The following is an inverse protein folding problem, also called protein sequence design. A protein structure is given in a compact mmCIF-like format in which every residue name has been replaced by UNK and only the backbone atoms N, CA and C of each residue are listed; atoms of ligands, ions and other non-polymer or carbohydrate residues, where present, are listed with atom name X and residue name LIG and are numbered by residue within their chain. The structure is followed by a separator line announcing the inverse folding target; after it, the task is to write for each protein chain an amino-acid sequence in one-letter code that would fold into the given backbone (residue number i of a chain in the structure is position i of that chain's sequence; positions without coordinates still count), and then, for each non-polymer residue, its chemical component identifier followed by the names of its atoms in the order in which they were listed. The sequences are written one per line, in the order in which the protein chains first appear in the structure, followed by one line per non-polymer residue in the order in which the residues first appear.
data_IF_556394486719
#
_entry.id   IF_556394486719
#
_cell.length_a   1.000
_cell.length_b   1.000
_cell.length_c   1.000
_cell.angle_alpha   90.00
_cell.angle_beta   90.00
_cell.angle_gamma   90.00
#
_symmetry.space_group_name_H-M   'P 1'
#
loop_
_entity.id
_entity.type
_entity.pdbx_description
1 polymer ?
#
# COMPACT_ATOMS: atom_id res chain seq x y z
N UNK A 1 -37.32 2.18 2.51
CA UNK A 1 -36.31 3.03 3.23
C UNK A 1 -35.69 2.21 4.46
N UNK A 2 -34.72 1.73 4.60
CA UNK A 2 -33.94 0.87 5.09
C UNK A 2 -33.79 1.07 6.45
N UNK A 3 -33.56 3.06 6.46
CA UNK A 3 -32.88 3.52 7.55
C UNK A 3 -31.45 3.18 7.93
N UNK A 4 -30.52 2.59 7.04
CA UNK A 4 -29.54 2.01 7.06
C UNK A 4 -28.03 3.48 7.15
N UNK A 5 -27.37 3.42 7.69
CA UNK A 5 -26.49 4.52 7.76
C UNK A 5 -25.39 4.15 6.57
N UNK A 6 -25.35 5.17 6.01
CA UNK A 6 -24.09 5.11 4.95
C UNK A 6 -23.18 6.51 4.73
N UNK A 7 -22.07 6.12 4.39
CA UNK A 7 -21.30 7.27 3.84
C UNK A 7 -21.44 7.97 2.25
N UNK A 8 -21.08 9.20 2.15
CA UNK A 8 -21.38 9.86 1.35
C UNK A 8 -20.42 10.41 0.85
N UNK A 9 -19.55 10.25 -0.72
CA UNK A 9 -18.73 11.20 -0.53
C UNK A 9 -19.12 12.18 -2.01
N UNK A 10 -18.87 13.75 -1.74
CA UNK A 10 -19.66 14.29 -2.92
C UNK A 10 -18.60 14.51 -3.35
N UNK A 11 -18.50 14.60 -4.93
CA UNK A 11 -17.24 14.96 -5.64
C UNK A 11 -17.78 16.08 -6.01
N UNK A 12 -16.34 17.32 -5.74
CA UNK A 12 -16.19 18.69 -6.67
C UNK A 12 -16.62 18.61 -7.70
N UNK A 13 -17.47 19.41 -8.62
CA UNK A 13 -17.86 19.82 -10.01
C UNK A 13 -16.64 20.39 -10.52
N UNK A 14 -16.52 19.51 -11.87
CA UNK A 14 -15.68 20.00 -13.06
C UNK A 14 -15.20 18.65 -13.84
N UNK A 15 -15.11 19.00 -14.73
CA UNK A 15 -14.53 18.21 -16.12
C UNK A 15 -14.11 16.82 -15.56
N UNK A 16 -12.53 16.76 -14.88
CA UNK A 16 -11.53 16.43 -14.17
C UNK A 16 -11.98 15.35 -13.19
N UNK A 17 -12.65 16.28 -12.44
CA UNK A 17 -13.25 15.22 -11.27
C UNK A 17 -14.32 14.08 -11.22
N UNK A 18 -15.38 14.55 -12.57
CA UNK A 18 -15.96 13.92 -12.83
C UNK A 18 -15.70 12.29 -13.67
N UNK A 19 -14.51 12.70 -13.89
CA UNK A 19 -13.63 11.56 -14.82
C UNK A 19 -13.17 10.50 -13.89
N UNK A 20 -12.51 11.35 -12.87
CA UNK A 20 -11.88 10.74 -11.76
C UNK A 20 -12.91 9.78 -11.00
N UNK A 21 -13.85 10.58 -10.77
CA UNK A 21 -15.40 9.55 -9.99
C UNK A 21 -15.81 8.70 -10.34
N UNK A 22 -16.05 8.84 -12.03
CA UNK A 22 -16.50 7.93 -12.95
C UNK A 22 -15.69 6.07 -12.87
N UNK A 23 -14.40 6.85 -13.16
CA UNK A 23 -13.03 5.49 -12.82
C UNK A 23 -13.51 4.91 -11.15
N UNK A 24 -13.61 5.20 -10.66
CA UNK A 24 -14.23 5.03 -9.05
C UNK A 24 -14.99 4.16 -8.62
N UNK A 25 -15.87 4.93 -9.37
CA UNK A 25 -17.10 4.29 -9.44
C UNK A 25 -16.97 2.92 -10.15
N UNK A 26 -16.05 2.97 -11.43
CA UNK A 26 -16.63 1.81 -12.07
C UNK A 26 -15.75 0.74 -11.58
N UNK A 27 -14.13 0.91 -10.71
CA UNK A 27 -13.14 -0.10 -10.19
C UNK A 27 -14.41 -0.50 -8.84
N UNK A 28 -14.99 0.46 -7.94
CA UNK A 28 -15.89 -0.40 -7.19
C UNK A 28 -17.01 -1.35 -7.53
N UNK A 29 -18.47 -1.00 -9.06
CA UNK A 29 -18.73 -1.93 -9.28
C UNK A 29 -18.09 -2.93 -9.71
N UNK A 30 -16.79 -3.28 -10.18
CA UNK A 30 -16.24 -4.14 -10.09
C UNK A 30 -16.01 -5.22 -9.43
N UNK A 31 -15.43 -4.22 -8.18
CA UNK A 31 -15.23 -5.10 -7.43
C UNK A 31 -16.26 -5.90 -6.54
N UNK A 32 -17.37 -5.01 -6.60
CA UNK A 32 -18.67 -5.49 -5.66
C UNK A 32 -19.15 -6.21 -6.30
N UNK A 33 -19.04 -6.79 -8.45
CA UNK A 33 -19.74 -8.01 -8.94
C UNK A 33 -18.79 -9.27 -8.26
N UNK A 34 -17.56 -9.27 -8.39
CA UNK A 34 -16.92 -10.14 -8.15
C UNK A 34 -16.35 -10.33 -6.95
N UNK A 35 -17.17 -9.62 -5.49
CA UNK A 35 -16.86 -10.01 -4.25
C UNK A 35 -18.56 -9.83 -3.76
N UNK A 36 -19.32 -10.83 -4.29
CA UNK A 36 -20.52 -11.06 -3.94
C UNK A 36 -21.15 -11.20 -2.43
N UNK A 37 -20.19 -12.07 -1.85
CA UNK A 37 -20.13 -11.92 -0.19
C UNK A 37 -19.74 -10.66 0.83
N UNK A 38 -18.85 -9.52 -0.09
CA UNK A 38 -17.92 -8.82 0.16
C UNK A 38 -16.71 -8.92 1.46
N UNK A 39 -16.18 -10.26 1.80
CA UNK A 39 -15.32 -10.44 2.07
C UNK A 39 -13.56 -10.41 1.82
N UNK A 40 -13.99 -9.56 1.00
CA UNK A 40 -12.15 -9.05 0.05
C UNK A 40 -11.44 -7.64 0.66
N UNK A 41 -12.43 -7.47 1.82
CA UNK A 41 -11.82 -6.51 2.84
C UNK A 41 -11.35 -5.40 1.92
N UNK A 42 -12.50 -4.63 1.39
CA UNK A 42 -12.46 -4.08 0.05
C UNK A 42 -13.99 -3.07 0.32
N UNK A 43 -13.76 -1.57 0.58
CA UNK A 43 -15.27 -0.51 0.52
C UNK A 43 -15.96 -1.19 -0.12
N UNK A 44 -17.19 -1.41 -0.03
CA UNK A 44 -18.87 -1.57 -0.80
C UNK A 44 -19.33 -0.36 -0.77
N UNK A 45 -19.23 -0.04 -2.79
CA UNK A 45 -20.18 0.72 -3.03
C UNK A 45 -21.79 0.47 -3.01
N UNK A 46 -22.25 0.74 -2.54
CA UNK A 46 -24.17 0.40 -2.15
C UNK A 46 -24.77 1.08 -3.55
N UNK A 47 -24.40 2.29 -3.60
CA UNK A 47 -25.56 3.43 -5.23
C UNK A 47 -24.20 4.26 -5.31
N UNK A 48 -24.80 5.30 -6.51
CA UNK A 48 -24.47 6.53 -6.47
C UNK A 48 -25.35 7.19 -7.14
N UNK A 49 -25.50 8.81 -7.40
CA UNK A 49 -25.77 9.37 -8.17
C UNK A 49 -25.37 10.84 -8.17
N UNK A 50 -26.18 11.42 -8.94
CA UNK A 50 -25.89 12.79 -9.64
C UNK A 50 -26.99 13.83 -8.92
N UNK A 51 -26.29 14.16 -7.88
CA UNK A 51 -26.93 15.60 -7.13
C UNK A 51 -26.41 17.30 -7.44
N UNK A 52 -27.25 18.26 -8.04
CA UNK A 52 -26.48 19.95 -8.61
C UNK A 52 -25.27 19.93 -8.75
N UNK A 53 -25.29 18.84 -9.97
CA UNK A 53 -23.79 18.69 -11.14
C UNK A 53 -22.85 17.79 -10.14
N UNK A 54 -22.56 17.30 -8.67
CA UNK A 54 -22.22 16.32 -8.26
C UNK A 54 -22.48 15.10 -8.19
N UNK A 55 -21.11 14.34 -8.66
CA UNK A 55 -21.26 12.85 -8.52
C UNK A 55 -21.47 12.75 -7.00
N UNK A 56 -21.90 12.01 -6.29
CA UNK A 56 -22.14 11.52 -4.68
C UNK A 56 -22.07 9.79 -4.70
N UNK A 57 -20.82 9.49 -4.46
CA UNK A 57 -20.55 8.25 -4.10
C UNK A 57 -20.82 7.92 -3.24
N UNK A 58 -21.98 6.51 -2.72
CA UNK A 58 -22.62 6.15 -1.63
C UNK A 58 -22.26 5.02 -1.04
N UNK A 59 -21.20 4.27 -0.20
CA UNK A 59 -20.59 3.21 0.20
C UNK A 59 -21.45 2.39 1.92
N UNK A 60 -20.96 1.83 2.33
CA UNK A 60 -21.10 1.76 3.37
C UNK A 60 -20.61 2.39 4.59
N UNK A 61 -20.66 2.24 5.87
CA UNK A 61 -20.50 3.19 6.68
C UNK A 61 -19.37 2.68 7.45
N UNK A 62 -18.12 2.63 7.33
CA UNK A 62 -17.24 2.03 8.23
C UNK A 62 -16.20 3.19 9.63
N UNK A 63 -15.65 2.47 10.72
CA UNK A 63 -14.78 3.30 11.66
C UNK A 63 -13.93 4.33 11.36
N UNK A 64 -13.15 4.37 12.05
CA UNK A 64 -11.92 4.83 12.32
C UNK A 64 -10.83 4.36 11.48
N UNK A 65 -9.85 5.40 10.90
CA UNK A 65 -8.93 4.98 10.04
C UNK A 65 -7.76 4.23 10.83
N UNK A 66 -6.83 4.05 10.45
CA UNK A 66 -5.68 3.04 10.88
C UNK A 66 -4.71 4.60 11.50
N UNK A 67 -4.60 5.98 10.49
CA UNK A 67 -3.97 6.82 11.21
C UNK A 67 -4.26 7.78 12.22
N UNK A 68 -5.94 7.50 12.50
CA UNK A 68 -6.60 7.94 13.45
C UNK A 68 -6.48 6.92 15.20
N UNK A 69 -5.74 5.91 14.30
CA UNK A 69 -5.97 4.62 15.73
C UNK A 69 -4.22 5.18 16.04
N UNK A 70 -3.39 5.52 15.69
CA UNK A 70 -1.83 5.67 15.72
C UNK A 70 -1.97 7.10 16.19
N UNK A 71 -3.16 8.10 16.35
CA UNK A 71 -2.92 9.65 16.68
C UNK A 71 -3.63 9.52 17.89
N UNK A 72 -4.92 8.70 18.02
CA UNK A 72 -5.28 8.17 19.42
C UNK A 72 -4.12 7.52 20.43
N UNK A 73 -3.37 6.19 20.06
CA UNK A 73 -2.67 5.55 20.43
C UNK A 73 -1.53 6.94 20.90
N UNK A 74 -1.13 8.34 20.37
CA UNK A 74 0.04 8.87 20.57
C UNK A 74 1.11 8.62 19.85
N UNK A 75 0.89 8.43 18.69
CA UNK A 75 1.85 7.21 17.47
C UNK A 75 2.77 6.31 18.29
N UNK A 76 2.02 5.48 19.15
CA UNK A 76 3.29 4.48 20.03
C UNK A 76 2.91 3.68 18.58
N UNK A 77 3.87 2.40 18.66
CA UNK A 77 3.61 1.12 18.15
C UNK A 77 2.56 0.31 18.34
N UNK A 78 1.81 -0.15 17.61
CA UNK A 78 0.61 -1.35 17.68
C UNK A 78 1.00 -3.09 18.06
N UNK A 79 0.35 -2.82 19.12
CA UNK A 79 0.28 -4.50 19.44
C UNK A 79 0.66 -4.88 17.87
N UNK A 80 1.86 -6.26 17.90
CA UNK A 80 2.16 -6.90 16.82
C UNK A 80 1.23 -8.05 16.17
N UNK A 81 0.35 -8.61 16.98
CA UNK A 81 -0.78 -9.15 16.52
C UNK A 81 -1.71 -8.35 15.48
N UNK A 82 -1.96 -7.22 16.21
CA UNK A 82 -2.45 -6.37 15.24
C UNK A 82 -2.36 -6.21 13.92
N UNK A 83 -0.83 -5.71 13.77
CA UNK A 83 -0.42 -5.38 12.74
C UNK A 83 -0.26 -6.60 11.67
N UNK A 84 -0.03 -7.75 12.10
CA UNK A 84 -0.28 -8.65 11.25
C UNK A 84 -1.59 -9.25 10.94
N UNK A 85 -2.63 -9.20 11.59
CA UNK A 85 -3.98 -9.04 11.45
C UNK A 85 -4.52 -8.02 10.45
N UNK A 86 -3.37 -7.10 10.12
CA UNK A 86 -3.97 -5.69 9.20
C UNK A 86 -3.39 -6.22 8.09
N UNK A 87 -2.14 -6.60 7.90
CA UNK A 87 -1.30 -7.41 6.93
C UNK A 87 -2.04 -8.17 6.30
N UNK A 88 -2.39 -9.58 6.86
CA UNK A 88 -2.98 -10.30 6.54
C UNK A 88 -4.61 -9.92 5.71
N UNK A 89 -5.27 -9.45 6.05
CA UNK A 89 -6.09 -8.72 5.43
C UNK A 89 -6.54 -7.88 4.27
N UNK A 90 -5.15 -6.94 4.40
CA UNK A 90 -4.42 -6.16 3.07
C UNK A 90 -3.86 -7.18 2.04
N UNK A 91 -3.24 -7.66 2.60
CA UNK A 91 -2.60 -8.82 1.30
C UNK A 91 -3.36 -9.60 1.00
N UNK A 92 -4.83 -10.22 1.69
CA UNK A 92 -6.08 -10.61 0.76
C UNK A 92 -6.45 -9.82 -0.26
N UNK A 93 -7.21 -8.90 0.07
CA UNK A 93 -7.27 -7.45 -0.50
C UNK A 93 -6.22 -7.44 -1.93
N UNK A 94 -5.30 -7.10 -2.15
CA UNK A 94 -3.96 -7.35 -3.20
C UNK A 94 -4.22 -7.87 -3.77
N UNK A 95 -4.21 -9.28 -3.12
CA UNK A 95 -4.11 -10.37 -4.08
C UNK A 95 -5.36 -10.59 -4.98
N UNK A 96 -6.44 -10.16 -4.32
CA UNK A 96 -7.80 -10.12 -5.27
C UNK A 96 -7.98 -8.58 -6.59
N UNK A 97 -7.44 -7.49 -6.12
CA UNK A 97 -7.19 -6.27 -6.72
C UNK A 97 -6.40 -6.93 -8.38
N UNK A 98 -4.64 -7.35 -7.67
CA UNK A 98 -4.46 -7.82 -8.67
C UNK A 98 -4.76 -9.23 -9.44
N UNK A 99 -5.63 -9.72 -9.42
CA UNK A 99 -6.52 -10.90 -9.86
C UNK A 99 -7.37 -9.54 -11.02
N UNK A 100 -8.02 -9.03 -10.79
CA UNK A 100 -8.34 -8.17 -11.33
C UNK A 100 -7.79 -6.79 -12.71
N UNK A 101 -6.59 -7.15 -12.04
CA UNK A 101 -5.62 -6.32 -12.88
C UNK A 101 -5.85 -4.55 -12.12
N UNK A 102 -6.33 -4.83 -11.03
CA UNK A 102 -6.56 -3.19 -10.57
C UNK A 102 -5.18 -2.75 -9.80
N UNK A 103 -4.78 -1.57 -9.70
CA UNK A 103 -4.14 -1.23 -9.05
C UNK A 103 -4.25 0.16 -7.98
N UNK A 104 -4.53 0.04 -6.83
CA UNK A 104 -5.17 1.31 -5.70
C UNK A 104 -4.42 2.13 -5.66
N UNK A 105 -2.83 2.18 -5.90
CA UNK A 105 -1.69 3.48 -5.89
C UNK A 105 -1.90 4.78 -4.82
N UNK A 106 -2.67 3.88 -4.07
CA UNK A 106 -3.02 5.30 -2.56
C UNK A 106 -2.56 4.35 -1.02
N UNK A 107 -2.20 3.68 -1.11
CA UNK A 107 -2.24 2.67 0.24
C UNK A 107 -1.51 3.65 1.58
N UNK A 108 -2.00 4.03 2.24
CA UNK A 108 -1.66 4.53 3.67
C UNK A 108 -2.22 4.47 4.83
N UNK A 109 -2.08 4.60 6.02
CA UNK A 109 -2.70 4.30 7.20
C UNK A 109 -4.19 5.01 7.60
N UNK A 110 -4.36 6.32 6.37
CA UNK A 110 -5.59 7.12 6.13
C UNK A 110 -6.25 6.67 5.62
N UNK A 111 -6.23 5.92 4.53
CA UNK A 111 -6.76 4.85 3.51
C UNK A 111 -7.19 3.25 3.75
N UNK A 112 -7.09 3.00 5.31
CA UNK A 112 -7.55 2.00 5.51
C UNK A 112 -8.11 2.27 7.12
N UNK A 113 -9.56 1.60 6.64
CA UNK A 113 -10.86 1.99 7.87
C UNK A 113 -11.20 0.69 9.05
N UNK A 114 -10.89 0.88 10.00
CA UNK A 114 -11.66 -0.34 10.78
C UNK A 114 -12.94 -0.44 10.51
N UNK A 115 -13.37 -1.44 9.98
CA UNK A 115 -15.07 -1.85 10.33
C UNK A 115 -15.92 -1.39 10.94
N UNK A 116 -15.76 -1.90 12.19
CA UNK A 116 -15.93 -1.48 13.70
C UNK A 116 -15.53 -0.98 14.79
N UNK A 117 -15.40 -0.04 15.25
CA UNK A 117 -14.75 0.46 17.04
C UNK A 117 -14.35 -0.99 17.73
N UNK A 118 -13.08 -1.15 17.96
CA UNK A 118 -12.41 -2.14 19.03
C UNK A 118 -12.27 -3.52 18.37
N UNK A 119 -12.44 -3.58 17.23
CA UNK A 119 -12.53 -5.25 15.80
C UNK A 119 -11.45 -4.83 15.27
N UNK A 120 -10.64 -6.26 15.24
CA UNK A 120 -9.25 -5.78 14.16
C UNK A 120 -9.83 -5.91 12.91
N UNK A 121 -11.40 -5.99 12.28
CA UNK A 121 -11.42 -6.12 10.63
C UNK A 121 -11.27 -5.00 10.61
N UNK A 122 -10.72 -4.94 9.30
CA UNK A 122 -10.32 -3.66 8.19
C UNK A 122 -10.80 -3.59 6.83
N UNK A 123 -10.98 -2.56 6.11
CA UNK A 123 -11.64 -2.19 5.03
C UNK A 123 -10.42 -1.36 4.13
N UNK A 124 -9.82 -1.74 3.11
CA UNK A 124 -9.54 -0.57 1.99
C UNK A 124 -10.29 0.20 1.07
N UNK A 125 -9.90 1.08 1.49
CA UNK A 125 -11.03 2.57 0.61
C UNK A 125 -10.15 3.26 -0.18
N UNK A 126 -11.18 4.51 -0.51
CA UNK A 126 -10.42 5.71 -1.53
C UNK A 126 -9.67 4.95 -2.65
N UNK A 127 -10.43 4.55 -3.84
CA UNK A 127 -9.92 4.12 -5.58
C UNK A 127 -9.70 5.59 -6.27
N UNK A 128 -10.25 6.38 -5.83
CA UNK A 128 -10.21 7.77 -6.42
C UNK A 128 -8.82 7.91 -7.16
N UNK A 129 -8.08 7.53 -7.02
CA UNK A 129 -6.41 7.66 -7.54
C UNK A 129 -6.13 5.99 -8.28
N UNK A 130 -7.13 5.04 -8.26
CA UNK A 130 -6.88 3.43 -8.70
C UNK A 130 -7.02 3.34 -10.46
N UNK A 131 -6.59 2.62 -10.77
CA UNK A 131 -6.81 2.30 -11.99
C UNK A 131 -6.41 0.83 -12.57
N UNK A 132 -6.62 0.44 -13.94
CA UNK A 132 -6.69 -0.84 -14.48
C UNK A 132 -5.03 -0.67 -14.96
N UNK A 133 -4.92 -1.62 -15.22
CA UNK A 133 -3.23 -1.82 -15.45
C UNK A 133 -3.03 -1.59 -17.01
N UNK A 134 -3.92 -1.88 -17.84
CA UNK A 134 -3.92 -1.27 -19.06
C UNK A 134 -4.00 0.31 -19.26
N UNK A 135 -4.48 0.75 -18.20
CA UNK A 135 -4.92 2.41 -18.25
C UNK A 135 -3.27 3.44 -17.25
N UNK A 136 -1.96 2.08 -16.80
CA UNK A 136 -1.40 2.58 -16.18
C UNK A 136 -0.37 3.69 -16.72
N UNK A 137 -1.05 4.93 -16.69
CA UNK A 137 0.12 6.21 -17.90
C UNK A 137 0.47 6.94 -16.53
N UNK A 138 0.01 7.62 -15.86
CA UNK A 138 -0.08 8.66 -14.54
C UNK A 138 1.91 8.70 -14.14
N UNK A 139 2.45 9.62 -13.52
CA UNK A 139 3.69 9.85 -13.48
C UNK A 139 3.76 10.58 -12.18
N UNK A 140 2.77 10.65 -11.17
CA UNK A 140 3.04 11.39 -10.13
C UNK A 140 1.72 10.82 -9.61
N UNK A 141 1.76 9.68 -8.81
CA UNK A 141 1.32 8.86 -8.35
C UNK A 141 1.83 8.21 -6.58
N UNK A 142 0.46 7.76 -5.97
CA UNK A 142 1.38 7.09 -4.57
C UNK A 142 1.52 8.54 -3.49
N UNK A 143 1.07 8.35 -2.19
CA UNK A 143 1.47 9.38 -1.04
C UNK A 143 2.98 9.17 -1.08
N UNK A 144 3.74 10.37 -0.58
CA UNK A 144 4.95 10.06 -0.84
C UNK A 144 5.65 8.96 0.19
N UNK A 145 5.14 9.67 1.80
CA UNK A 145 6.43 8.29 2.44
C UNK A 145 5.83 6.85 2.15
N UNK A 146 4.84 6.15 1.16
CA UNK A 146 4.74 5.18 0.57
C UNK A 146 4.93 4.64 -0.80
N UNK A 147 5.48 5.93 -1.60
CA UNK A 147 5.90 5.56 -2.94
C UNK A 147 6.45 4.58 -3.74
N UNK A 148 6.44 4.05 -4.23
CA UNK A 148 7.56 3.03 -4.66
C UNK A 148 8.81 3.85 -5.55
N UNK A 149 9.90 2.80 -5.57
CA UNK A 149 10.82 3.59 -6.04
C UNK A 149 11.08 3.47 -7.73
N UNK A 150 10.28 2.61 -8.16
CA UNK A 150 10.03 2.26 -9.74
C UNK A 150 9.56 3.56 -10.12
N UNK A 151 8.69 4.08 -8.97
CA UNK A 151 7.18 5.84 -9.41
C UNK A 151 8.39 6.80 -9.69
N UNK A 152 9.35 6.93 -8.82
CA UNK A 152 10.46 8.05 -8.25
C UNK A 152 11.04 8.25 -9.41
N UNK A 153 11.59 6.92 -9.79
CA UNK A 153 12.72 6.41 -11.24
C UNK A 153 11.92 6.85 -12.73
N UNK A 154 10.65 6.70 -12.32
CA UNK A 154 10.16 6.93 -13.53
C UNK A 154 10.38 6.07 -14.52
N UNK A 155 10.01 4.20 -13.67
CA UNK A 155 10.11 3.25 -14.28
C UNK A 155 8.90 3.21 -14.96
N UNK A 156 8.59 2.12 -15.42
CA UNK A 156 7.41 1.16 -15.83
C UNK A 156 6.21 0.67 -14.60
N UNK A 157 5.46 0.61 -14.02
CA UNK A 157 4.96 0.21 -13.04
C UNK A 157 3.62 -0.64 -12.96
N UNK A 158 2.88 -1.16 -11.91
CA UNK A 158 2.38 -2.02 -12.00
C UNK A 158 1.65 -2.26 -10.40
N UNK A 159 0.83 -3.75 -10.35
CA UNK A 159 0.35 -3.81 -8.87
C UNK A 159 1.53 -4.19 -7.72
N UNK A 160 2.77 -4.14 -8.36
CA UNK A 160 3.53 -4.00 -6.97
C UNK A 160 3.83 -2.98 -6.54
N UNK A 161 3.46 -1.81 -7.09
CA UNK A 161 3.75 -0.68 -5.89
C UNK A 161 2.81 -0.96 -5.45
N UNK A 162 1.71 -1.06 -5.01
CA UNK A 162 1.07 -1.42 -3.81
C UNK A 162 1.37 -2.69 -2.59
N UNK A 163 2.09 -3.34 -2.61
CA UNK A 163 3.14 -3.94 -2.08
C UNK A 163 4.08 -3.41 -0.96
N UNK A 164 4.63 -2.25 -2.01
CA UNK A 164 5.69 -1.35 -1.57
C UNK A 164 4.70 -0.60 -0.88
N UNK A 165 3.97 -0.13 -0.84
CA UNK A 165 2.70 0.36 0.13
C UNK A 165 2.39 -0.25 1.01
N UNK A 166 2.19 -1.36 0.62
CA UNK A 166 2.22 -1.94 2.01
C UNK A 166 3.19 -2.44 3.31
N UNK A 167 4.14 -2.79 2.26
CA UNK A 167 5.07 -2.79 3.58
C UNK A 167 5.83 -1.32 4.43
N UNK A 168 5.75 -0.14 3.60
CA UNK A 168 5.68 1.13 4.44
C UNK A 168 4.98 1.45 5.34
N UNK A 169 3.61 0.57 4.66
CA UNK A 169 2.25 0.75 6.47
C UNK A 169 2.82 -0.70 7.29
N UNK A 170 3.15 -1.36 7.43
CA UNK A 170 3.06 -2.66 8.50
C UNK A 170 4.22 -1.45 9.04
N UNK A 171 5.33 -1.48 8.26
CA UNK A 171 6.88 -0.30 9.20
C UNK A 171 6.37 0.25 9.86
N UNK A 172 5.40 1.63 9.45
CA UNK A 172 5.10 2.68 10.62
C UNK A 172 4.04 1.77 10.88
N UNK A 173 2.92 1.48 11.29
CA UNK A 173 2.34 0.55 12.24
C UNK A 173 3.32 -0.17 13.87
N UNK A 174 4.20 -0.52 13.00
CA UNK A 174 5.31 -1.28 13.72
C UNK A 174 6.12 -0.53 14.80
N UNK A 175 6.24 0.45 14.32
CA UNK A 175 7.22 1.52 14.39
C UNK A 175 6.68 3.37 15.17
N UNK A 176 5.23 3.34 15.12
CA UNK A 176 4.43 4.75 15.27
C UNK A 176 4.61 5.86 13.95
N UNK A 177 5.73 5.71 13.03
CA UNK A 177 5.60 7.01 12.37
C UNK A 177 6.57 6.16 10.76
N UNK A 178 6.08 6.81 10.28
CA UNK A 178 6.30 7.13 8.74
C UNK A 178 8.01 6.11 8.51
N UNK A 179 8.40 5.39 8.02
CA UNK A 179 9.48 4.99 7.35
C UNK A 179 10.45 5.60 6.78
N UNK A 180 9.99 6.15 6.07
CA UNK A 180 10.39 6.94 4.56
C UNK A 180 9.99 8.25 4.79
N UNK A 181 10.04 9.28 5.86
CA UNK A 181 9.68 10.73 6.01
C UNK A 181 10.20 11.55 5.02
N UNK A 182 10.71 11.60 3.76
CA UNK A 182 11.33 12.64 2.96
C UNK A 182 10.23 13.50 2.29
N UNK A 183 11.24 14.83 2.50
CA UNK A 183 10.26 16.27 1.94
C UNK A 183 10.00 16.39 0.47
N UNK A 184 10.77 15.92 0.10
CA UNK A 184 10.77 15.27 -1.81
C UNK A 184 10.97 14.53 -1.97
N UNK A 185 10.76 14.10 -3.75
CA UNK A 185 11.43 12.96 -4.36
C UNK A 185 13.21 12.23 -4.16
N UNK A 186 13.45 13.12 -4.41
CA UNK A 186 15.12 13.08 -3.76
C UNK A 186 15.75 12.52 -2.75
N UNK A 187 15.15 13.47 -1.42
CA UNK A 187 15.30 12.90 -0.32
C UNK A 187 14.72 11.41 0.23
N UNK A 188 12.97 11.22 -0.44
CA UNK A 188 12.49 9.97 -0.36
C UNK A 188 13.30 8.91 -0.62
N UNK A 189 13.78 8.86 -1.99
CA UNK A 189 14.50 7.88 -2.72
C UNK A 189 16.13 8.15 -1.80
N UNK A 190 16.33 8.96 -1.30
CA UNK A 190 17.84 8.51 -0.41
C UNK A 190 17.26 7.93 0.59
N UNK A 191 16.22 8.28 1.72
CA UNK A 191 15.66 7.77 2.80
C UNK A 191 15.55 6.12 2.30
N UNK A 192 14.81 5.93 1.17
CA UNK A 192 14.64 4.41 0.83
C UNK A 192 16.21 3.34 0.40
N UNK A 193 17.27 4.19 -0.33
CA UNK A 193 18.44 3.30 -0.04
C UNK A 193 19.02 3.26 1.06
N UNK A 194 18.77 4.01 1.53
CA UNK A 194 19.61 4.53 3.19
C UNK A 194 19.47 2.56 3.98
N UNK A 195 17.97 2.74 3.91
CA UNK A 195 17.32 0.86 4.59
C UNK A 195 16.98 -0.50 3.43
N UNK A 196 16.76 0.04 2.00
CA UNK A 196 17.03 -1.04 1.37
C UNK A 196 18.34 -1.06 0.32
N UNK A 197 19.09 -0.73 0.24
CA UNK A 197 20.38 -0.48 -0.50
C UNK A 197 20.03 0.04 -1.70
N UNK A 198 20.74 0.33 -2.65
CA UNK A 198 20.86 0.66 -3.90
C UNK A 198 20.44 -0.51 -5.40
N UNK A 199 19.86 -0.63 -5.68
CA UNK A 199 19.77 -1.38 -6.71
C UNK A 199 20.61 -1.07 -7.81
N UNK A 200 20.89 -2.52 -9.30
CA UNK A 200 21.52 -2.66 -9.93
C UNK A 200 21.19 -1.82 -11.60
N UNK A 201 22.39 -1.56 -11.88
CA UNK A 201 23.12 -1.19 -12.69
C UNK A 201 21.47 -1.39 -14.26
N UNK A 202 21.34 -2.55 -14.31
CA UNK A 202 20.06 -2.91 -15.48
C UNK A 202 19.08 -2.30 -15.30
N UNK A 203 18.72 -2.42 -13.77
CA UNK A 203 17.14 -1.68 -13.62
C UNK A 203 17.21 -0.15 -13.70
N UNK A 204 18.24 0.42 -13.86
CA UNK A 204 18.90 1.80 -13.71
C UNK A 204 18.37 2.63 -14.85
N UNK A 205 18.86 1.57 -15.89
CA UNK A 205 19.42 1.73 -17.09
C UNK A 205 17.70 1.90 -17.65
N UNK A 206 16.84 1.37 -17.20
CA UNK A 206 15.73 1.17 -17.89
C UNK A 206 14.75 2.32 -17.15
N UNK A 207 15.36 3.34 -16.08
CA UNK A 207 14.22 4.43 -15.57
C UNK A 207 14.55 5.33 -16.21
N UNK A 208 13.36 6.81 -16.30
CA UNK A 208 13.79 8.00 -17.48
C UNK A 208 14.10 8.73 -16.10
N UNK A 209 13.89 8.53 -15.08
CA UNK A 209 14.22 9.70 -14.44
C UNK A 209 15.72 9.71 -13.27
N UNK A 210 16.78 8.38 -13.72
CA UNK A 210 17.52 7.79 -13.51
C UNK A 210 19.11 9.05 -12.97
N UNK A 211 19.27 10.03 -14.73
CA UNK A 211 19.61 11.22 -14.47
C UNK A 211 19.53 11.87 -13.19
N UNK A 212 18.42 12.14 -13.02
CA UNK A 212 18.30 13.60 -11.40
C UNK A 212 18.44 12.87 -10.76
N UNK A 213 18.97 11.41 -10.18
CA UNK A 213 19.15 10.80 -8.56
C UNK A 213 20.62 10.24 -8.90
N UNK A 214 21.33 9.84 -9.97
CA UNK A 214 22.36 9.38 -10.06
C UNK A 214 23.45 10.06 -11.01
N UNK A 215 25.02 10.18 -10.92
CA UNK A 215 25.90 10.15 -11.44
C UNK A 215 25.65 9.23 -12.86
N UNK A 216 26.73 9.76 -13.99
CA UNK A 216 26.73 8.88 -15.12
C UNK A 216 27.70 7.73 -14.70
N UNK A 217 28.07 7.29 -13.63
CA UNK A 217 28.51 5.93 -13.22
C UNK A 217 27.12 4.64 -12.54
N UNK A 218 26.54 5.58 -12.54
CA UNK A 218 25.01 4.87 -11.43
C UNK A 218 25.57 4.75 -10.14
N UNK A 219 26.31 5.82 -9.54
CA UNK A 219 26.56 6.29 -8.11
C UNK A 219 25.21 7.06 -7.80
N UNK A 220 24.91 6.83 -6.65
CA UNK A 220 23.55 7.23 -6.19
C UNK A 220 24.31 9.01 -6.14
N UNK A 221 23.61 9.96 -6.17
CA UNK A 221 23.97 11.40 -5.59
C UNK A 221 23.51 11.63 -4.07
N UNK A 222 24.54 11.75 -3.28
CA UNK A 222 24.36 11.85 -1.91
C UNK A 222 23.84 13.52 -1.27
N UNK A 223 23.01 13.48 -0.35
CA UNK A 223 22.52 14.50 -0.30
C UNK A 223 22.66 14.68 1.50
N UNK A 224 21.76 15.74 1.99
CA UNK A 224 21.89 15.89 3.42
C UNK A 224 20.65 15.85 4.19
N UNK A 225 20.61 15.08 4.94
CA UNK A 225 19.05 15.18 5.31
C UNK A 225 18.97 16.69 6.26
N UNK A 226 17.74 16.75 6.95
CA UNK A 226 17.23 17.64 8.51
C UNK A 226 18.05 17.91 9.03
N UNK A 227 19.07 16.63 9.56
CA UNK A 227 20.15 17.19 10.48
C UNK A 227 21.35 17.64 10.23
N UNK A 228 21.03 17.75 8.88
CA UNK A 228 22.64 18.51 8.01
C UNK A 228 23.50 17.12 7.45
N UNK A 229 23.27 15.68 8.50
CA UNK A 229 24.36 14.69 7.84
C UNK A 229 23.97 14.01 7.00
N UNK A 230 24.70 13.76 5.62
CA UNK A 230 24.98 13.06 4.79
C UNK A 230 23.71 11.51 4.65
N UNK A 231 22.90 11.59 4.13
CA UNK A 231 22.14 10.26 3.55
C UNK A 231 22.95 9.13 3.27
N UNK A 232 23.71 8.24 3.80
CA UNK A 232 24.03 7.44 3.12
C UNK A 232 23.51 5.88 3.10
N UNK A 233 23.83 5.68 1.50
CA UNK A 233 23.01 4.22 1.16
C UNK A 233 23.34 3.08 1.82
N UNK A 234 22.71 2.01 2.28
CA UNK A 234 22.76 0.73 3.30
C UNK A 234 23.37 1.43 4.70
N UNK A 235 23.35 2.52 4.93
CA UNK A 235 23.26 2.67 6.38
C UNK A 235 22.77 2.68 7.52
N UNK A 236 21.45 2.54 7.94
CA UNK A 236 20.40 2.03 7.89
C UNK A 236 19.69 1.00 8.06
N UNK A 237 19.72 0.12 7.87
CA UNK A 237 19.23 -1.75 7.44
C UNK A 237 17.92 -1.83 7.91
N UNK A 238 16.81 -2.44 7.43
CA UNK A 238 15.70 -2.88 8.14
C UNK A 238 15.73 -3.67 8.92
N UNK A 239 17.45 -4.45 9.20
CA UNK A 239 17.34 -5.71 9.84
C UNK A 239 17.83 -4.66 11.40
N UNK A 240 17.42 -3.67 11.72
CA UNK A 240 18.02 -3.18 12.51
C UNK A 240 17.02 -1.99 13.30
N UNK A 241 15.67 -1.97 12.73
CA UNK A 241 14.77 -0.74 12.71
C UNK A 241 13.37 -1.84 13.78
N UNK A 242 13.85 -3.33 13.82
CA UNK A 242 12.69 -3.84 14.49
C UNK A 242 13.25 -5.08 15.26
N UNK A 243 12.60 -5.19 16.79
CA UNK A 243 13.23 -6.23 17.83
C UNK A 243 12.97 -7.51 16.78
N UNK A 244 12.05 -7.60 15.88
CA UNK A 244 11.26 -8.88 15.83
C UNK A 244 11.98 -9.22 14.11
N UNK A 245 12.77 -10.54 14.57
CA UNK A 245 13.56 -10.86 13.18
C UNK A 245 12.61 -11.58 12.20
N UNK A 246 11.83 -12.06 11.72
CA UNK A 246 10.63 -12.09 11.40
C UNK A 246 10.21 -11.07 10.69
N UNK A 247 9.82 -10.23 11.03
CA UNK A 247 9.35 -9.01 10.45
C UNK A 247 10.43 -7.87 9.72
N UNK A 248 11.75 -8.51 9.83
CA UNK A 248 12.70 -7.91 9.33
C UNK A 248 12.44 -8.41 8.14
N UNK A 249 12.90 -9.73 8.12
CA UNK A 249 13.20 -10.44 6.88
C UNK A 249 11.62 -10.51 6.29
N UNK A 250 10.49 -10.43 6.11
CA UNK A 250 9.89 -9.94 5.70
C UNK A 250 9.85 -8.54 5.02
N UNK A 251 9.76 -7.49 5.86
CA UNK A 251 9.38 -6.24 5.05
C UNK A 251 11.11 -6.08 4.01
N UNK A 252 11.92 -6.86 4.31
CA UNK A 252 12.80 -7.14 3.39
C UNK A 252 12.93 -7.47 2.11
N UNK A 253 12.26 -8.23 1.81
CA UNK A 253 11.28 -8.85 0.83
C UNK A 253 10.21 -7.94 0.30
N UNK A 254 9.58 -7.73 1.25
CA UNK A 254 8.18 -6.43 0.31
C UNK A 254 8.69 -5.12 0.10
N UNK A 255 9.83 -4.71 0.57
CA UNK A 255 10.53 -3.39 0.14
C UNK A 255 12.08 -3.90 -0.77
N UNK A 256 11.59 -4.24 -1.70
CA UNK A 256 12.41 -4.53 -3.10
C UNK A 256 12.88 -3.02 -3.94
N UNK A 257 13.67 -2.40 -4.27
CA UNK A 257 13.37 -1.73 -5.31
C UNK A 257 13.05 -2.32 -6.29
N UNK A 258 13.48 -3.83 -7.13
CA UNK A 258 13.15 -3.58 -8.30
C UNK A 258 11.76 -4.59 -8.20
N UNK A 259 10.67 -3.98 -8.90
CA UNK A 259 9.36 -4.99 -8.62
C UNK A 259 9.18 -5.85 -8.79
N UNK A 260 10.19 -6.95 -9.59
CA UNK A 260 9.91 -8.38 -9.65
C UNK A 260 10.47 -9.48 -8.80
N UNK A 261 11.49 -8.80 -8.07
CA UNK A 261 12.41 -9.16 -6.82
C UNK A 261 11.17 -9.11 -5.88
N UNK A 262 9.77 -8.89 -5.54
CA UNK A 262 9.31 -7.91 -4.24
C UNK A 262 8.17 -9.08 -4.51
N UNK A 263 7.88 -9.49 -3.64
CA UNK A 263 7.30 -10.75 -3.29
C UNK A 263 5.32 -10.08 -3.88
N UNK A 264 5.03 -11.05 -4.06
CA UNK A 264 3.71 -11.26 -4.57
C UNK A 264 2.79 -11.10 -3.58
N UNK A 265 1.58 -11.01 -3.16
CA UNK A 265 0.58 -10.55 -2.11
C UNK A 265 0.65 -11.92 -1.37
N UNK A 266 0.03 -13.11 -2.40
CA UNK A 266 -0.50 -14.69 -2.31
C UNK A 266 1.26 -15.48 -1.65
N UNK A 267 2.23 -14.97 -2.03
CA UNK A 267 4.02 -15.23 -1.25
C UNK A 267 3.83 -14.53 -0.45
N UNK A 268 3.63 -13.50 0.35
CA UNK A 268 3.79 -12.72 1.29
C UNK A 268 3.18 -13.11 2.51
N UNK A 269 1.63 -14.03 2.29
CA UNK A 269 0.68 -14.73 2.75
C UNK A 269 1.69 -15.92 3.41
N UNK A 270 2.42 -16.50 2.76
CA UNK A 270 3.06 -17.99 3.52
C UNK A 270 3.97 -16.96 4.11
N UNK A 271 4.79 -16.14 4.44
CA UNK A 271 5.73 -15.70 5.07
C UNK A 271 5.88 -16.35 6.36
N UNK A 272 6.66 -16.54 7.09
CA UNK A 272 6.65 -17.04 8.79
C UNK A 272 6.54 -16.16 9.43
N UNK A 273 6.26 -14.81 9.26
CA UNK A 273 5.90 -13.77 10.02
C UNK A 273 4.55 -13.56 10.16
N UNK A 274 4.18 -13.77 9.10
CA UNK A 274 2.65 -13.97 8.53
C UNK A 274 1.81 -14.92 9.33
N UNK A 275 2.77 -16.10 8.84
CA UNK A 275 2.08 -17.40 9.42
C UNK A 275 2.24 -17.60 11.25
N UNK A 276 3.17 -16.33 11.82
CA UNK A 276 3.12 -16.59 12.98
C UNK A 276 1.71 -16.11 13.33
N UNK A 277 1.50 -15.37 13.03
CA UNK A 277 -0.71 -15.20 13.30
C UNK A 277 -1.36 -16.36 13.97
N UNK A 278 -1.67 -17.33 13.35
CA UNK A 278 -2.15 -18.32 13.15
C UNK A 278 -1.75 -19.81 14.56
N UNK A 279 -2.75 -20.03 14.62
CA UNK A 279 -2.21 -21.49 15.59
C UNK A 279 -1.21 -22.63 14.94
N UNK A 280 -0.58 -23.34 15.62
CA UNK A 280 0.62 -24.22 14.75
C UNK A 280 -0.54 -25.31 13.66
N UNK A 281 -1.47 -25.76 14.40
CA UNK A 281 -2.58 -26.59 13.80
C UNK A 281 -2.80 -26.31 12.45
N UNK A 282 -3.30 -24.96 12.59
CA UNK A 282 -4.08 -24.24 11.74
C UNK A 282 -2.81 -23.55 10.10
N UNK A 283 -1.41 -23.83 10.94
CA UNK A 283 -0.36 -23.28 9.58
C UNK A 283 -0.28 -23.77 8.29
N UNK A 284 -0.45 -24.97 8.84
CA UNK A 284 -0.65 -26.09 7.33
C UNK A 284 -1.86 -25.85 6.35
N UNK A 285 -2.98 -25.88 7.02
CA UNK A 285 -4.63 -25.89 6.36
C UNK A 285 -4.34 -23.72 5.75
N UNK A 286 -3.82 -23.06 6.10
CA UNK A 286 -3.92 -21.47 5.53
C UNK A 286 -2.91 -21.98 4.61
N UNK A 287 -1.55 -22.49 4.79
CA UNK A 287 -0.71 -22.20 3.73
C UNK A 287 -1.16 -23.42 2.46
N UNK A 288 -2.10 -24.66 2.92
CA UNK A 288 -2.60 -24.80 1.22
C UNK A 288 -3.43 -24.25 0.59
N UNK A 289 -4.36 -23.44 1.92
CA UNK A 289 -5.33 -22.83 1.05
C UNK A 289 -4.89 -21.44 0.06
N UNK A 290 -3.03 -21.10 0.21
CA UNK A 290 -2.82 -20.10 -0.02
C UNK A 290 -2.14 -20.49 -1.45
N UNK A 291 -1.65 -21.89 -1.09
CA UNK A 291 -0.80 -22.07 -2.45
C UNK A 291 -1.95 -23.10 -3.56
N UNK A 292 -3.25 -23.65 -3.19
CA UNK A 292 -3.96 -23.90 -4.33
C UNK A 292 -4.42 -22.22 -4.69
N UNK A 293 -4.08 -20.48 -4.06
CA UNK A 293 -4.40 -19.73 -4.80
C UNK A 293 -3.32 -18.89 -5.79
N UNK A 294 -2.29 -20.07 -5.70
CA UNK A 294 -0.64 -19.24 -6.22
C UNK A 294 -1.06 -20.27 -7.51
N UNK A 295 -2.00 -21.59 -8.18
CA UNK A 295 -1.45 -21.79 -8.90
C UNK A 295 -2.50 -22.03 -10.05
N UNK A 296 -3.96 -21.10 -9.11
CA UNK A 296 -4.72 -20.97 -10.03
C UNK A 296 -4.31 -19.68 -10.69
#
# INVERSE_FOLDING_TARGET
KTREEVAVKIVRAGREHMQLALNEINILMKIKERDIENRKNILRIKDFIVFRRHICIITEKLATSLYQLLEVGCFRPLDPQNVRAFAIQLLFSLAFLRGLGVVHSDIKPENVLMKQQDKVGIKLIDFGTSMFLHDAHYTYIQSRFYRAPEVILGANYGTPIDMWSLGCLVAELSMGSPLFAGENEQEQLSLIFRSVGVTGRAFLSQCKHTAKYFSKDFTPKIIKGKDGKAIIPGSRPISTLFEEPELCRFLEKVLRVEPEARLTPLQALAEPWILAYFPEDMRKEHLNDVLLKVKK
#
